data_IF_692944879265
#
_entry.id   IF_692944879265
#
_cell.length_a   1.000
_cell.length_b   1.000
_cell.length_c   1.000
_cell.angle_alpha   90.00
_cell.angle_beta   90.00
_cell.angle_gamma   90.00
#
_symmetry.space_group_name_H-M   'P 1'
#
loop_
_entity.id
_entity.type
_entity.pdbx_description
1 polymer ?
#
# COMPACT_ATOMS: atom_id res chain seq x y z
N UNK A 1 -3.16 -14.79 21.53
CA UNK A 1 -1.60 -14.30 21.47
C UNK A 1 -0.49 -15.19 21.35
N UNK A 2 -0.55 -16.25 22.57
CA UNK A 2 0.41 -17.39 22.58
C UNK A 2 0.87 -18.28 21.30
N UNK A 3 0.27 -18.29 19.95
CA UNK A 3 0.13 -19.03 19.18
C UNK A 3 1.52 -17.98 17.62
N UNK A 4 1.72 -16.91 18.24
CA UNK A 4 2.41 -16.00 17.38
C UNK A 4 3.96 -16.18 17.74
N UNK A 5 4.20 -16.03 19.21
CA UNK A 5 5.35 -15.89 19.63
C UNK A 5 5.86 -17.23 19.19
N UNK A 6 5.50 -18.63 19.57
CA UNK A 6 5.78 -19.99 19.59
C UNK A 6 6.08 -20.09 18.08
N UNK A 7 5.60 -19.28 17.30
CA UNK A 7 5.94 -19.60 15.73
C UNK A 7 7.06 -18.76 15.46
N UNK A 8 7.17 -17.58 15.67
CA UNK A 8 8.39 -16.92 15.55
C UNK A 8 9.95 -18.06 16.42
N UNK A 9 9.42 -17.68 17.14
CA UNK A 9 10.41 -18.82 18.28
C UNK A 9 11.02 -19.80 17.21
N UNK A 10 9.94 -20.70 17.12
CA UNK A 10 10.18 -21.69 15.90
C UNK A 10 11.00 -21.31 14.67
N UNK A 11 10.48 -19.77 13.90
CA UNK A 11 11.14 -19.65 13.08
C UNK A 11 12.11 -19.26 12.99
N UNK A 12 12.96 -18.64 14.38
CA UNK A 12 14.16 -18.04 14.86
C UNK A 12 14.91 -19.45 15.08
N UNK A 13 14.61 -20.21 16.05
CA UNK A 13 15.09 -21.55 15.74
C UNK A 13 15.81 -22.13 14.29
N UNK A 14 15.09 -21.74 13.25
CA UNK A 14 15.67 -22.04 12.05
C UNK A 14 16.81 -21.65 11.28
N UNK A 15 16.60 -20.27 11.22
CA UNK A 15 17.17 -18.78 11.07
C UNK A 15 18.50 -19.42 11.47
N UNK A 16 18.59 -19.93 12.60
CA UNK A 16 20.29 -19.98 13.46
C UNK A 16 20.86 -21.66 12.88
N UNK A 17 19.94 -22.22 12.34
CA UNK A 17 20.83 -23.51 11.83
C UNK A 17 21.12 -23.46 10.56
N UNK A 18 19.97 -22.81 9.77
CA UNK A 18 19.60 -22.69 7.91
C UNK A 18 20.95 -21.20 7.67
N UNK A 19 21.89 -21.56 7.11
CA UNK A 19 22.63 -20.44 6.60
C UNK A 19 22.34 -19.78 5.83
N UNK A 20 22.32 -18.42 5.95
CA UNK A 20 21.24 -17.28 4.92
C UNK A 20 19.61 -17.53 4.66
N UNK A 21 18.95 -17.38 6.32
CA UNK A 21 17.39 -17.51 5.81
C UNK A 21 17.22 -16.20 6.31
N UNK A 22 16.30 -15.25 5.77
CA UNK A 22 16.41 -13.70 6.72
C UNK A 22 14.77 -13.61 6.64
N UNK A 23 14.36 -12.99 7.66
CA UNK A 23 12.76 -12.84 8.14
C UNK A 23 12.37 -11.17 8.38
N UNK A 24 11.24 -11.01 7.19
CA UNK A 24 10.82 -10.09 6.91
C UNK A 24 9.22 -10.03 7.58
N UNK A 25 9.28 -8.89 8.31
CA UNK A 25 8.16 -8.55 9.14
C UNK A 25 6.96 -7.92 9.45
N UNK A 26 6.29 -7.50 8.69
CA UNK A 26 5.08 -6.42 8.41
C UNK A 26 3.81 -6.31 8.79
N UNK A 27 3.73 -5.26 9.91
CA UNK A 27 2.40 -5.12 10.95
C UNK A 27 2.19 -3.56 10.34
N UNK A 28 0.51 -3.71 10.37
CA UNK A 28 -0.30 -2.41 10.26
C UNK A 28 0.00 -1.32 11.36
N UNK A 29 0.07 -1.82 12.75
CA UNK A 29 0.11 -0.82 13.67
C UNK A 29 1.52 -0.61 14.03
N UNK A 30 1.29 0.74 14.50
CA UNK A 30 2.47 1.32 15.18
C UNK A 30 3.16 0.72 16.66
N UNK A 31 2.44 -0.03 17.02
CA UNK A 31 2.38 -1.03 18.18
C UNK A 31 3.83 -1.42 18.35
N UNK A 32 4.85 -1.82 19.09
CA UNK A 32 5.82 -2.23 19.50
C UNK A 32 6.20 -3.07 18.93
N UNK A 33 6.78 -4.43 17.86
CA UNK A 33 7.22 -5.10 17.77
C UNK A 33 7.37 -5.91 18.78
N UNK A 34 7.80 -5.52 20.34
CA UNK A 34 8.24 -5.71 21.31
C UNK A 34 6.98 -6.27 21.96
N UNK A 35 6.08 -5.51 21.93
CA UNK A 35 4.83 -5.96 22.87
C UNK A 35 3.88 -6.88 21.66
N UNK A 36 4.29 -7.27 21.10
CA UNK A 36 3.59 -8.40 20.33
C UNK A 36 4.64 -9.95 20.50
N UNK A 37 6.20 -9.57 20.45
CA UNK A 37 6.81 -11.34 20.42
C UNK A 37 7.31 -11.15 21.90
N UNK A 38 7.29 -10.30 22.50
CA UNK A 38 7.99 -10.17 23.86
C UNK A 38 9.60 -9.51 23.44
N UNK A 39 10.13 -8.79 24.58
CA UNK A 39 11.25 -8.46 25.21
C UNK A 39 12.31 -9.56 24.24
N UNK A 40 13.20 -10.75 24.77
CA UNK A 40 13.63 -11.72 24.23
C UNK A 40 13.87 -12.25 22.93
N UNK A 41 12.07 -12.03 22.35
CA UNK A 41 12.23 -12.84 21.04
C UNK A 41 13.33 -11.92 20.00
N UNK A 42 12.45 -10.21 20.51
CA UNK A 42 13.14 -8.83 20.11
C UNK A 42 14.18 -8.67 19.81
N UNK A 43 15.25 -8.67 20.97
CA UNK A 43 16.66 -9.03 21.15
C UNK A 43 17.39 -10.12 20.07
N UNK A 44 16.35 -11.29 20.41
CA UNK A 44 17.72 -12.45 19.70
C UNK A 44 17.19 -12.48 18.18
N UNK A 45 15.77 -11.48 17.69
CA UNK A 45 15.74 -11.11 16.04
C UNK A 45 16.46 -10.42 16.27
N UNK A 46 16.74 -9.13 16.69
CA UNK A 46 17.39 -7.53 16.15
C UNK A 46 17.14 -7.46 15.00
N UNK A 47 15.74 -6.65 14.93
CA UNK A 47 15.07 -6.75 13.56
C UNK A 47 15.26 -5.66 13.31
N UNK A 48 15.89 -5.18 12.02
CA UNK A 48 15.87 -3.52 11.59
C UNK A 48 14.58 -3.38 10.96
N UNK A 49 13.94 -1.89 11.70
CA UNK A 49 12.81 -1.24 11.59
C UNK A 49 12.60 -0.60 10.13
N UNK A 50 11.76 -0.42 9.50
CA UNK A 50 11.29 0.29 8.51
C UNK A 50 10.13 0.35 8.43
N UNK A 51 9.78 2.01 8.37
CA UNK A 51 8.61 2.65 8.50
C UNK A 51 7.76 3.09 7.11
N UNK A 52 6.74 2.42 6.77
CA UNK A 52 6.14 2.83 5.51
C UNK A 52 5.38 4.10 5.66
N UNK A 53 5.43 5.30 5.43
CA UNK A 53 4.96 5.96 5.57
C UNK A 53 3.86 6.70 4.59
N UNK A 54 3.10 7.09 4.76
CA UNK A 54 1.61 7.08 4.11
C UNK A 54 2.45 7.98 2.53
N UNK A 55 1.35 7.54 1.41
CA UNK A 55 1.87 8.60 0.22
C UNK A 55 1.69 9.85 0.21
N UNK A 56 2.43 10.33 -0.36
CA UNK A 56 2.50 12.13 -0.65
C UNK A 56 1.90 12.38 -1.89
N UNK A 57 0.49 13.43 -2.38
CA UNK A 57 0.47 13.64 -3.25
C UNK A 57 1.64 13.62 -4.53
N UNK A 58 2.36 14.23 -4.85
CA UNK A 58 3.27 13.72 -6.12
C UNK A 58 3.57 12.38 -6.12
N UNK A 59 3.83 11.63 -4.78
CA UNK A 59 4.11 9.84 -5.55
C UNK A 59 2.95 9.21 -5.64
N UNK A 60 1.41 9.91 -4.77
CA UNK A 60 0.01 9.10 -5.48
C UNK A 60 -0.19 10.08 -7.30
N UNK A 61 0.19 11.09 -7.58
CA UNK A 61 -0.12 11.17 -9.01
C UNK A 61 1.25 10.23 -9.89
N UNK A 62 2.10 10.16 -9.71
CA UNK A 62 2.72 9.61 -10.16
C UNK A 62 2.88 8.18 -10.14
N UNK A 63 2.24 7.35 -9.10
CA UNK A 63 1.59 6.16 -9.54
C UNK A 63 0.30 5.99 -10.19
N UNK A 64 -0.55 6.99 -10.26
CA UNK A 64 -1.60 6.87 -10.91
C UNK A 64 -1.64 7.23 -12.59
N UNK A 65 -0.62 8.07 -12.79
CA UNK A 65 0.22 8.26 -14.35
C UNK A 65 0.75 6.90 -14.57
N UNK A 66 1.88 6.30 -13.74
CA UNK A 66 2.47 4.93 -14.34
C UNK A 66 1.06 4.16 -15.01
N UNK A 67 0.51 3.84 -13.91
CA UNK A 67 -0.71 2.82 -13.68
C UNK A 67 -1.53 2.73 -15.02
N UNK A 68 -2.17 4.39 -15.41
CA UNK A 68 -2.71 4.66 -16.50
C UNK A 68 -2.17 4.25 -18.03
N UNK A 69 -0.71 4.78 -18.24
CA UNK A 69 0.03 4.40 -19.37
C UNK A 69 0.21 3.00 -19.46
N UNK A 70 0.68 2.16 -18.32
CA UNK A 70 0.49 0.70 -18.61
C UNK A 70 -1.15 0.23 -18.81
N UNK A 71 -1.90 0.76 -18.23
CA UNK A 71 -2.72 -0.20 -18.42
C UNK A 71 -3.79 -0.48 -19.53
N UNK A 72 -3.46 0.99 -20.57
CA UNK A 72 -4.15 1.60 -21.73
C UNK A 72 -3.13 2.14 -22.63
N UNK A 73 -2.27 2.12 -23.03
CA UNK A 73 -0.98 1.99 -23.37
C UNK A 73 -1.57 4.08 -24.06
N UNK A 74 -1.80 4.97 -23.24
CA UNK A 74 -2.83 5.85 -23.78
C UNK A 74 -2.27 6.86 -22.50
N UNK A 75 -1.76 8.30 -23.43
CA UNK A 75 -1.77 9.65 -21.90
C UNK A 75 -2.49 10.47 -21.60
N UNK A 76 -3.71 10.73 -22.25
CA UNK A 76 -4.76 10.96 -22.92
C UNK A 76 -6.18 10.12 -21.96
N UNK A 77 -6.06 9.64 -21.33
CA UNK A 77 -7.52 8.99 -20.64
C UNK A 77 -7.95 9.87 -19.61
N UNK A 78 -6.97 10.44 -18.88
CA UNK A 78 -7.59 11.73 -17.84
C UNK A 78 -7.28 12.89 -18.21
N UNK A 79 -7.79 14.11 -17.30
CA UNK A 79 -6.86 15.45 -17.74
C UNK A 79 -6.01 15.53 -16.53
N UNK A 80 -5.01 16.13 -16.79
CA UNK A 80 -3.73 16.18 -15.64
C UNK A 80 -3.79 16.64 -14.53
N UNK A 81 -5.20 18.22 -14.46
CA UNK A 81 -5.56 18.74 -13.49
C UNK A 81 -6.63 17.56 -12.70
N UNK A 82 -7.02 16.96 -13.08
CA UNK A 82 -7.71 15.87 -12.40
C UNK A 82 -7.13 15.20 -11.48
N UNK A 83 -6.03 14.26 -12.02
CA UNK A 83 -4.87 13.20 -11.71
C UNK A 83 -4.53 13.90 -10.35
N UNK A 84 -3.79 15.12 -10.80
CA UNK A 84 -3.31 15.99 -9.51
C UNK A 84 -4.09 16.42 -8.05
N UNK A 85 -5.46 16.88 -8.41
CA UNK A 85 -6.28 17.33 -7.76
C UNK A 85 -6.82 15.62 -7.08
N UNK A 86 -6.73 14.64 -7.82
CA UNK A 86 -7.84 13.26 -7.01
C UNK A 86 -6.37 12.88 -5.60
N UNK A 87 -5.15 12.76 -6.50
CA UNK A 87 -3.78 13.07 -5.56
C UNK A 87 -3.41 13.89 -4.36
N UNK A 88 -4.07 14.87 -4.26
CA UNK A 88 -4.03 16.05 -3.27
C UNK A 88 -5.00 15.62 -2.42
N UNK A 89 -6.36 15.29 -2.95
CA UNK A 89 -7.75 14.66 -2.20
C UNK A 89 -6.98 13.52 -1.06
N UNK A 90 -6.70 12.56 -1.95
CA UNK A 90 -6.23 11.31 -1.08
C UNK A 90 -5.08 11.41 -0.30
N UNK A 91 -3.69 12.10 -0.41
CA UNK A 91 -2.80 12.75 0.43
C UNK A 91 -3.57 13.25 1.92
N UNK A 92 -4.17 13.58 1.53
CA UNK A 92 -4.88 14.46 2.77
C UNK A 92 -5.74 13.91 3.70
N UNK A 93 -6.10 12.75 2.67
CA UNK A 93 -7.33 11.51 3.55
C UNK A 93 -6.24 10.07 3.69
N UNK A 94 -4.85 10.30 4.18
CA UNK A 94 -4.59 9.56 4.43
C UNK A 94 -3.17 8.43 3.54
N UNK A 95 -3.47 8.97 2.33
CA UNK A 95 -2.33 8.42 1.28
C UNK A 95 -2.05 7.51 0.89
N UNK A 96 -3.37 6.28 1.15
CA UNK A 96 -3.93 5.26 0.67
C UNK A 96 -4.02 5.00 -1.12
N UNK A 97 -3.44 4.63 -1.36
CA UNK A 97 -2.74 4.01 -3.08
C UNK A 97 -4.80 3.40 -3.20
N UNK A 98 -4.67 2.38 -2.48
CA UNK A 98 -6.39 1.69 -3.10
C UNK A 98 -7.19 2.89 -2.89
N UNK A 99 -7.75 3.33 -2.17
CA UNK A 99 -8.53 4.30 -2.21
C UNK A 99 -8.42 5.26 -3.69
N UNK A 100 -6.99 5.85 -3.77
CA UNK A 100 -6.62 7.28 -5.24
C UNK A 100 -7.48 5.47 -6.47
N UNK A 101 -7.13 4.27 -6.39
CA UNK A 101 -7.47 4.12 -7.66
C UNK A 101 -9.06 3.32 -7.57
N UNK A 102 -10.11 3.32 -6.20
CA UNK A 102 -11.30 3.35 -6.17
C UNK A 102 -11.76 4.51 -6.63
N UNK A 103 -11.75 5.84 -6.26
CA UNK A 103 -12.71 6.80 -6.57
C UNK A 103 -11.60 7.13 -8.06
N UNK A 104 -10.97 6.59 -8.68
CA UNK A 104 -10.70 7.17 -9.37
C UNK A 104 -11.71 5.93 -10.86
N UNK A 105 -11.49 4.49 -10.33
CA UNK A 105 -12.71 3.77 -11.46
C UNK A 105 -14.11 4.19 -11.21
N UNK A 106 -14.66 4.39 -9.84
CA UNK A 106 -15.54 4.96 -9.36
C UNK A 106 -16.11 6.23 -10.59
N UNK A 107 -14.96 7.24 -10.96
CA UNK A 107 -15.00 8.13 -11.72
C UNK A 107 -15.22 8.11 -12.84
N UNK A 108 -14.40 6.83 -13.60
CA UNK A 108 -14.79 6.29 -14.75
C UNK A 108 -15.86 5.46 -15.21
N UNK A 109 -16.19 4.81 -14.39
CA UNK A 109 -17.82 4.49 -14.44
C UNK A 109 -18.93 5.59 -14.87
N UNK A 110 -18.98 6.49 -13.84
CA UNK A 110 -19.79 7.53 -13.68
C UNK A 110 -19.64 8.56 -15.19
N UNK A 111 -18.59 8.69 -15.89
CA UNK A 111 -18.28 9.19 -17.46
C UNK A 111 -19.09 7.95 -18.30
N UNK A 112 -18.59 6.79 -18.19
CA UNK A 112 -18.85 5.96 -19.05
C UNK A 112 -20.90 5.69 -19.33
N UNK A 113 -21.68 6.29 -17.94
CA UNK A 113 -23.22 6.00 -17.95
C UNK A 113 -23.40 7.00 -18.53
N UNK A 114 -22.80 8.43 -18.23
CA UNK A 114 -23.20 9.82 -18.97
C UNK A 114 -23.00 9.63 -20.63
N UNK A 115 -21.67 9.04 -21.05
CA UNK A 115 -21.83 8.84 -22.56
C UNK A 115 -22.58 8.27 -22.92
N UNK A 116 -23.07 7.17 -22.21
CA UNK A 116 -24.11 6.22 -22.81
C UNK A 116 -25.43 6.39 -23.12
N UNK A 117 -25.72 7.66 -21.99
CA UNK A 117 -27.03 8.19 -21.89
C UNK A 117 -26.92 9.30 -22.84
N UNK A 118 -26.07 10.10 -23.49
CA UNK A 118 -25.87 10.92 -24.67
C UNK A 118 -25.71 10.37 -25.84
N UNK A 119 -25.64 8.86 -26.12
CA UNK A 119 -25.59 8.40 -27.12
C UNK A 119 -26.86 7.80 -27.14
N UNK A 120 -28.07 8.05 -26.75
CA UNK A 120 -29.56 7.22 -27.17
C UNK A 120 -30.09 8.18 -27.55
N UNK A 121 -30.10 10.01 -27.70
CA UNK A 121 -30.41 10.68 -28.21
C UNK A 121 -30.70 10.85 -29.35
#
# INVERSE_FOLDING_TARGET
>A
MEHVDDLLLKIYSITTKIPRLGLIIISTSKTDLISLIGRRLYDGLNPEAYEFKPYNATELYEILKARIIEAYNKKEIIQDKAMHRLAEFVAENGGNVRQLFSIFLDGVDLAQQRMNEKSGC
#
